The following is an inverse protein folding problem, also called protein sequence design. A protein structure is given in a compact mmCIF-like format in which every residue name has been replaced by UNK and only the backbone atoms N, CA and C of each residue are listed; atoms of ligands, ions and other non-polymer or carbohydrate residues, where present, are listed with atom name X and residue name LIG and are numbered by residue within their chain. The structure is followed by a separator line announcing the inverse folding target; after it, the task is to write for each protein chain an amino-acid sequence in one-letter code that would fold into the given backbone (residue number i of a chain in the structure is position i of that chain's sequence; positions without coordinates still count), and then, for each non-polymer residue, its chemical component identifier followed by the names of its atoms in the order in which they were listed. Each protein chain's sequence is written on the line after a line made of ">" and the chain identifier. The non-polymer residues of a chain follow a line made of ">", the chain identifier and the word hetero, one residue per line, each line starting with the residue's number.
data_IF_983011096219
#
_entry.id   IF_983011096219
#
_cell.length_a   1.000
_cell.length_b   1.000
_cell.length_c   1.000
_cell.angle_alpha   90.00
_cell.angle_beta   90.00
_cell.angle_gamma   90.00
#
_symmetry.space_group_name_H-M   'P 1'
#
loop_
_entity.id
_entity.type
_entity.pdbx_description
1 polymer ?
#
# COMPACT_ATOMS: atom_id res chain seq x y z
N UNK A 1 13.52 43.14 23.40
CA UNK A 1 12.26 42.91 22.30
C UNK A 1 13.06 41.99 21.30
N UNK A 2 13.92 42.04 20.81
CA UNK A 2 14.49 41.30 19.64
C UNK A 2 14.80 39.72 20.06
N UNK A 3 15.16 39.66 21.07
CA UNK A 3 15.46 38.24 21.49
C UNK A 3 14.29 37.70 22.12
N UNK A 4 13.32 38.01 22.51
CA UNK A 4 11.90 37.48 22.82
C UNK A 4 11.27 37.43 21.87
N UNK A 5 10.84 38.19 20.68
CA UNK A 5 10.29 38.18 19.22
C UNK A 5 11.16 36.21 18.37
N UNK A 6 12.34 36.31 18.54
CA UNK A 6 13.05 35.43 18.09
C UNK A 6 12.65 33.61 18.91
N UNK A 7 12.63 34.05 20.02
CA UNK A 7 12.46 32.80 21.06
C UNK A 7 10.90 32.38 20.47
N UNK A 8 9.83 33.49 20.44
CA UNK A 8 8.49 32.78 19.89
C UNK A 8 8.22 32.38 18.75
N UNK A 9 9.39 33.02 17.40
CA UNK A 9 8.99 32.05 16.13
C UNK A 9 9.66 30.99 15.76
N UNK A 10 11.10 30.59 17.37
CA UNK A 10 11.16 29.06 17.18
C UNK A 10 10.41 28.19 17.91
N UNK A 11 9.58 28.91 18.87
CA UNK A 11 8.87 28.23 19.31
C UNK A 11 7.89 27.38 18.72
N UNK A 12 7.06 28.52 17.64
CA UNK A 12 5.78 28.70 16.70
C UNK A 12 6.56 27.55 15.35
N UNK A 13 7.58 27.46 15.18
CA UNK A 13 8.10 26.84 14.08
C UNK A 13 8.06 25.39 14.50
N UNK A 14 7.93 24.80 15.78
CA UNK A 14 8.00 23.53 16.45
C UNK A 14 6.42 23.14 16.35
N UNK A 15 5.38 23.77 16.17
CA UNK A 15 4.28 23.54 16.44
C UNK A 15 3.83 22.93 15.02
N UNK A 16 4.36 23.05 13.73
CA UNK A 16 4.01 22.62 12.51
C UNK A 16 4.30 21.15 12.22
N UNK A 17 5.27 20.41 12.80
CA UNK A 17 5.57 19.24 13.07
C UNK A 17 4.51 18.18 13.46
N UNK A 18 3.28 18.59 13.43
CA UNK A 18 2.37 17.68 13.70
C UNK A 18 2.44 16.49 12.28
N UNK A 19 2.61 15.67 12.88
CA UNK A 19 2.56 13.97 12.09
C UNK A 19 1.52 13.55 12.06
N UNK A 20 0.99 14.05 11.01
CA UNK A 20 -0.47 13.31 10.73
C UNK A 20 -0.54 11.63 10.69
N UNK A 21 -0.85 11.28 11.42
CA UNK A 21 -1.60 9.14 11.67
C UNK A 21 -2.05 9.09 10.41
N UNK A 22 -1.27 8.52 9.77
CA UNK A 22 -2.04 8.23 8.39
C UNK A 22 -3.23 6.52 8.52
N UNK A 23 -2.91 6.05 9.43
CA UNK A 23 -3.57 4.85 9.84
C UNK A 23 -4.30 4.78 11.25
N UNK A 24 -5.34 3.94 11.07
CA UNK A 24 -6.58 3.72 12.67
C UNK A 24 -6.30 2.62 12.82
N UNK A 25 -6.22 2.21 14.59
CA UNK A 25 -6.09 1.36 14.93
C UNK A 25 -7.11 1.54 16.02
N UNK A 26 -8.25 0.26 15.96
CA UNK A 26 -9.18 0.39 17.15
C UNK A 26 -8.73 0.47 18.40
N UNK A 27 -10.11 1.23 19.12
CA UNK A 27 -9.79 1.73 20.43
C UNK A 27 -9.89 -0.28 21.15
N UNK A 28 -8.96 -0.12 22.22
CA UNK A 28 -8.81 -1.64 22.83
C UNK A 28 -8.59 -2.65 21.75
N UNK A 29 -7.46 -2.33 21.15
CA UNK A 29 -7.07 -3.40 19.62
C UNK A 29 -5.83 -4.96 21.05
N UNK A 30 -5.56 -4.25 21.55
CA UNK A 30 -4.80 -4.90 22.42
C UNK A 30 -5.70 -6.44 23.10
N UNK A 31 -6.75 -6.05 23.47
CA UNK A 31 -7.83 -6.13 24.32
C UNK A 31 -9.17 -7.57 23.08
N UNK A 32 -9.32 -6.93 22.18
CA UNK A 32 -9.71 -7.53 21.03
C UNK A 32 -8.98 -8.92 20.53
N UNK A 33 -7.58 -8.33 20.48
CA UNK A 33 -6.88 -9.38 19.64
C UNK A 33 -6.11 -10.54 20.09
N UNK A 34 -6.47 -10.38 22.16
CA UNK A 34 -5.54 -11.11 23.16
C UNK A 34 -5.30 -12.46 22.43
N UNK A 35 -6.62 -13.07 21.60
CA UNK A 35 -6.83 -14.73 21.27
C UNK A 35 -6.35 -14.87 20.09
N UNK A 36 -5.64 -14.02 19.37
CA UNK A 36 -5.82 -14.30 18.46
C UNK A 36 -4.02 -14.40 18.04
N UNK A 37 -4.37 -16.12 17.39
CA UNK A 37 -2.80 -16.93 17.13
C UNK A 37 -2.43 -16.87 15.56
N UNK A 38 -3.17 -16.48 15.10
CA UNK A 38 -3.05 -17.09 13.42
C UNK A 38 -3.92 -16.61 12.43
N UNK A 39 -3.03 -15.30 11.63
CA UNK A 39 -3.39 -14.18 10.74
C UNK A 39 -3.04 -14.82 9.28
N UNK A 40 -4.15 -14.42 8.29
CA UNK A 40 -3.67 -14.54 6.74
C UNK A 40 -3.53 -13.84 6.01
N UNK A 41 -2.56 -13.61 5.17
CA UNK A 41 -2.19 -12.71 4.59
C UNK A 41 -3.12 -12.86 3.23
N UNK A 42 -4.43 -11.85 2.55
CA UNK A 42 -5.41 -12.41 1.63
C UNK A 42 -4.30 -11.77 -0.10
N UNK A 43 -4.39 -12.25 -0.90
CA UNK A 43 -4.50 -11.73 -2.58
C UNK A 43 -4.62 -10.59 -2.42
N UNK A 44 -4.24 -9.18 -2.91
CA UNK A 44 -5.04 -8.06 -3.19
C UNK A 44 -5.92 -7.65 -4.31
N UNK A 45 -6.84 -7.20 -3.51
CA UNK A 45 -7.36 -6.65 -4.51
C UNK A 45 -7.20 -5.60 -5.59
N UNK A 46 -6.97 -5.89 -7.16
CA UNK A 46 -6.39 -5.06 -8.13
C UNK A 46 -7.81 -4.41 -8.36
N UNK A 47 -7.96 -2.56 -8.67
CA UNK A 47 -8.36 -2.46 -9.55
C UNK A 47 -7.74 -1.15 -10.03
N UNK A 48 -7.73 -1.34 -11.72
CA UNK A 48 -7.37 -0.31 -12.46
C UNK A 48 -8.56 0.02 -13.12
N UNK A 49 -8.13 1.93 -13.17
CA UNK A 49 -9.44 3.13 -13.80
C UNK A 49 -8.62 3.87 -14.80
N UNK A 50 -8.55 4.73 -15.17
CA UNK A 50 -8.17 5.79 -16.11
C UNK A 50 -8.26 5.02 -17.35
N UNK A 51 -6.87 5.27 -18.47
CA UNK A 51 -6.88 4.52 -19.78
C UNK A 51 -6.40 4.10 -19.69
N UNK A 52 -6.83 2.62 -20.28
CA UNK A 52 -6.16 1.33 -20.51
C UNK A 52 -5.10 1.49 -21.66
N UNK A 53 -4.32 0.50 -22.23
CA UNK A 53 -3.72 0.70 -23.07
C UNK A 53 -4.36 -0.50 -24.12
N UNK A 54 -4.02 0.48 -25.53
CA UNK A 54 -4.85 0.33 -26.53
C UNK A 54 -4.66 -1.42 -27.13
N UNK A 55 -3.54 -1.83 -26.38
CA UNK A 55 -2.98 -2.97 -26.99
C UNK A 55 -3.45 -3.99 -26.23
N UNK A 56 -4.22 -4.01 -25.12
CA UNK A 56 -4.18 -4.92 -24.25
C UNK A 56 -5.97 -5.47 -24.11
N UNK A 57 -6.28 -6.32 -23.84
CA UNK A 57 -7.75 -7.02 -23.91
C UNK A 57 -7.99 -6.90 -22.52
N UNK A 58 -9.36 -6.99 -22.30
CA UNK A 58 -9.83 -7.39 -20.79
C UNK A 58 -9.57 -8.56 -20.12
N UNK A 59 -9.10 -10.05 -20.86
CA UNK A 59 -8.73 -10.71 -20.09
C UNK A 59 -6.96 -10.90 -19.86
N UNK A 60 -6.13 -10.04 -21.12
CA UNK A 60 -4.89 -9.95 -20.44
C UNK A 60 -4.75 -8.72 -19.24
N UNK A 61 -5.58 -7.89 -19.68
CA UNK A 61 -5.91 -7.20 -17.80
C UNK A 61 -5.95 -7.38 -16.85
N UNK A 62 -6.91 -8.87 -16.92
CA UNK A 62 -7.15 -9.87 -15.99
C UNK A 62 -6.38 -10.52 -15.11
N UNK A 63 -5.24 -11.27 -16.34
CA UNK A 63 -4.16 -12.17 -16.11
C UNK A 63 -3.36 -10.91 -15.01
N UNK A 64 -3.26 -9.65 -15.57
CA UNK A 64 -2.11 -8.76 -15.00
C UNK A 64 -2.40 -8.34 -13.49
N UNK A 65 -3.46 -8.63 -13.59
CA UNK A 65 -4.45 -8.18 -11.68
C UNK A 65 -4.42 -9.31 -11.09
N UNK A 66 -4.13 -10.50 -11.75
CA UNK A 66 -3.99 -11.38 -10.82
C UNK A 66 -2.68 -11.60 -10.25
N UNK A 67 -1.88 -11.58 -11.66
CA UNK A 67 -0.14 -11.59 -10.89
C UNK A 67 0.20 -10.88 -9.85
N UNK A 68 -0.11 -9.57 -10.34
CA UNK A 68 0.11 -8.16 -9.21
C UNK A 68 -0.38 -8.56 -8.03
N UNK A 69 -1.69 -9.24 -7.89
CA UNK A 69 -2.50 -9.34 -6.34
C UNK A 69 -1.29 -10.27 -5.70
N UNK A 70 -1.30 -11.42 -6.35
CA UNK A 70 -0.43 -12.37 -5.93
C UNK A 70 1.37 -11.79 -5.48
N UNK A 71 1.89 -10.83 -5.94
CA UNK A 71 3.04 -10.14 -5.79
C UNK A 71 3.05 -9.14 -4.53
N UNK A 72 1.75 -8.44 -4.67
CA UNK A 72 1.43 -7.48 -3.58
C UNK A 72 1.60 -8.32 -2.29
N UNK A 73 0.84 -9.61 -2.47
CA UNK A 73 0.47 -10.80 -0.88
C UNK A 73 1.53 -10.95 -0.81
N UNK A 74 2.49 -11.82 -1.38
CA UNK A 74 4.04 -12.06 -1.16
C UNK A 74 5.13 -11.24 -0.47
N UNK A 75 4.59 -10.05 -1.50
CA UNK A 75 5.71 -8.38 -0.19
C UNK A 75 4.59 -8.21 0.32
N UNK A 76 3.72 -7.52 0.91
CA UNK A 76 3.28 -7.49 2.15
C UNK A 76 3.29 -8.98 2.96
N UNK A 77 3.16 -9.91 3.05
CA UNK A 77 3.90 -11.01 3.68
C UNK A 77 5.33 -10.81 4.37
N UNK A 78 6.04 -10.73 3.38
CA UNK A 78 7.54 -10.62 3.58
C UNK A 78 8.29 -9.10 4.28
N UNK A 79 7.17 -8.30 3.96
CA UNK A 79 7.26 -7.24 5.11
C UNK A 79 6.99 -7.03 6.44
N UNK A 80 5.59 -7.66 6.47
CA UNK A 80 5.31 -7.80 7.96
C UNK A 80 6.33 -8.88 9.11
N UNK A 81 6.99 -10.10 7.83
CA UNK A 81 7.75 -10.45 8.87
C UNK A 81 8.96 -10.05 9.27
N UNK A 82 9.19 -9.14 8.14
CA UNK A 82 10.87 -8.49 8.57
C UNK A 82 10.59 -7.16 9.29
N UNK A 83 9.37 -6.86 9.72
CA UNK A 83 9.30 -5.02 10.33
C UNK A 83 8.65 -5.85 11.39
N UNK A 84 8.10 -6.86 11.67
CA UNK A 84 6.98 -7.26 13.11
C UNK A 84 8.33 -7.95 13.44
N UNK A 85 9.59 -8.90 13.05
CA UNK A 85 10.13 -9.79 13.68
C UNK A 85 11.45 -9.06 13.49
N UNK A 86 11.94 -7.64 14.13
CA UNK A 86 13.59 -7.73 14.60
C UNK A 86 13.89 -7.62 15.40
N UNK A 87 15.26 -7.21 15.84
CA UNK A 87 15.94 -7.11 17.33
C UNK A 87 15.13 -6.19 17.89
N UNK A 88 14.52 -4.94 17.62
CA UNK A 88 13.42 -4.21 18.70
C UNK A 88 11.73 -4.74 18.91
N UNK A 89 11.34 -5.82 17.97
CA UNK A 89 9.86 -5.87 17.83
C UNK A 89 9.89 -7.58 17.42
N UNK A 90 8.46 -8.48 18.17
CA UNK A 90 8.07 -9.55 17.63
C UNK A 90 6.70 -9.52 17.40
N UNK A 91 6.44 -10.08 16.62
CA UNK A 91 4.96 -10.35 16.11
C UNK A 91 4.28 -11.41 17.25
N UNK A 92 3.38 -10.97 17.80
CA UNK A 92 1.98 -11.73 18.62
C UNK A 92 1.51 -12.95 17.45
N UNK A 93 1.19 -12.57 16.93
CA UNK A 93 0.64 -13.60 16.01
C UNK A 93 1.36 -14.62 14.75
N UNK A 94 1.17 -15.74 14.61
CA UNK A 94 1.56 -15.99 13.63
C UNK A 94 0.62 -15.79 12.08
N UNK A 95 1.79 -15.93 10.55
CA UNK A 95 1.55 -15.31 9.41
C UNK A 95 1.28 -16.82 9.26
N UNK A 96 -0.14 -17.25 8.86
CA UNK A 96 -0.28 -17.95 7.85
C UNK A 96 0.15 -18.56 6.53
N UNK A 97 0.64 -20.01 6.13
CA UNK A 97 1.34 -19.83 4.91
C UNK A 97 0.81 -19.10 3.43
N UNK A 98 1.85 -18.73 2.79
CA UNK A 98 0.74 -18.16 1.79
C UNK A 98 -0.19 -18.91 0.58
N UNK A 99 1.14 -20.33 0.33
CA UNK A 99 0.71 -21.22 -0.32
C UNK A 99 -0.46 -21.95 0.41
N UNK A 100 -1.02 -22.18 1.51
CA UNK A 100 -1.73 -22.70 2.49
C UNK A 100 -2.99 -21.66 2.35
N UNK A 101 -3.07 -20.37 2.40
CA UNK A 101 -4.04 -19.26 1.97
C UNK A 101 -4.15 -19.61 -0.08
N UNK A 102 -3.71 -19.49 -0.37
CA UNK A 102 -3.68 -19.88 -2.06
C UNK A 102 -4.71 -21.33 -2.32
N UNK A 103 -4.32 -21.78 -1.54
CA UNK A 103 -4.46 -23.84 -1.62
C UNK A 103 -6.09 -23.89 -1.66
N UNK A 104 -6.52 -23.32 0.08
CA UNK A 104 -7.47 -23.00 0.65
C UNK A 104 -8.39 -22.41 -0.83
N UNK A 105 -7.81 -20.66 -0.73
CA UNK A 105 -9.01 -20.42 -1.76
C UNK A 105 -9.00 -20.92 -3.48
N UNK A 106 -8.23 -21.41 -3.60
CA UNK A 106 -8.17 -22.33 -5.42
C UNK A 106 -9.08 -23.23 -5.19
N UNK A 107 -9.32 -24.14 -3.84
CA UNK A 107 -10.27 -25.20 -3.75
C UNK A 107 -11.41 -24.67 -3.15
N UNK A 108 -11.77 -23.58 -3.20
CA UNK A 108 -13.28 -23.10 -2.84
C UNK A 108 -13.14 -22.13 -3.93
N UNK A 109 -12.43 -22.01 -4.88
CA UNK A 109 -12.60 -21.03 -6.11
C UNK A 109 -13.06 -19.84 -6.45
N UNK A 110 -12.22 -18.86 -4.77
CA UNK A 110 -12.33 -17.83 -4.40
C UNK A 110 -11.08 -16.94 -4.80
N UNK A 111 -11.34 -16.24 -5.94
CA UNK A 111 -10.42 -15.06 -6.40
C UNK A 111 -9.97 -13.64 -5.53
N UNK A 112 -9.23 -13.08 -6.07
CA UNK A 112 -8.86 -11.67 -5.28
C UNK A 112 -9.86 -10.54 -4.99
N UNK A 113 -10.88 -10.81 -5.66
CA UNK A 113 -11.76 -9.71 -5.97
C UNK A 113 -13.10 -10.47 -4.72
N UNK A 114 -13.47 -11.57 -4.64
CA UNK A 114 -14.22 -12.10 -4.45
C UNK A 114 -13.73 -12.54 -2.49
N UNK A 115 -12.50 -12.27 -2.65
CA UNK A 115 -11.99 -12.52 -1.11
C UNK A 115 -12.28 -11.23 -0.38
N UNK A 116 -11.74 -10.09 -1.37
CA UNK A 116 -12.25 -9.12 -0.67
C UNK A 116 -13.33 -8.65 -0.34
N UNK A 117 -14.92 -9.11 -1.41
CA UNK A 117 -16.03 -8.84 -1.03
C UNK A 117 -16.83 -9.83 0.24
N UNK A 118 -16.43 -11.10 -0.04
CA UNK A 118 -16.91 -11.71 1.09
C UNK A 118 -16.74 -11.94 2.68
N UNK A 119 -17.78 -11.98 3.22
CA UNK A 119 -17.59 -11.59 4.55
C UNK A 119 -16.75 -12.22 5.36
N UNK A 120 -16.17 -11.56 6.28
CA UNK A 120 -14.71 -11.54 7.25
C UNK A 120 -15.01 -12.95 8.01
N UNK A 121 -15.74 -13.08 8.53
CA UNK A 121 -16.05 -14.15 9.27
C UNK A 121 -16.19 -15.49 8.81
N UNK A 122 -16.74 -15.52 7.78
CA UNK A 122 -16.79 -16.63 6.97
C UNK A 122 -15.39 -16.73 6.54
N UNK A 123 -14.90 -15.97 5.49
CA UNK A 123 -13.56 -16.18 5.01
C UNK A 123 -12.84 -16.55 5.99
N UNK A 124 -12.46 -16.03 7.40
CA UNK A 124 -11.54 -16.62 8.81
C UNK A 124 -11.92 -17.63 8.89
N UNK A 125 -12.69 -18.32 8.80
CA UNK A 125 -13.07 -19.63 9.35
C UNK A 125 -13.07 -20.81 8.42
N UNK A 126 -13.22 -20.25 6.82
CA UNK A 126 -12.53 -20.68 6.11
C UNK A 126 -11.16 -21.50 5.84
N UNK A 127 -10.27 -20.39 6.31
CA UNK A 127 -8.87 -20.37 6.38
C UNK A 127 -8.48 -20.60 7.39
N UNK A 128 -9.20 -21.11 8.62
CA UNK A 128 -8.65 -21.20 9.76
C UNK A 128 -7.79 -20.54 10.58
N UNK A 129 -7.94 -19.36 10.91
CA UNK A 129 -7.76 -18.19 10.95
C UNK A 129 -8.33 -17.16 12.32
N UNK A 130 -7.74 -16.31 12.92
CA UNK A 130 -8.45 -15.40 13.37
C UNK A 130 -8.79 -14.02 13.19
N UNK A 131 -8.22 -13.97 12.20
CA UNK A 131 -8.19 -12.53 11.13
C UNK A 131 -7.71 -12.67 9.85
N UNK A 132 -7.95 -11.73 9.13
CA UNK A 132 -7.10 -11.10 7.75
C UNK A 132 -7.10 -10.10 7.68
N UNK A 133 -5.86 -10.47 6.49
CA UNK A 133 -5.49 -9.28 6.10
C UNK A 133 -5.71 -9.18 4.43
N UNK A 134 -6.78 -7.56 4.52
CA UNK A 134 -7.78 -7.14 3.31
C UNK A 134 -6.23 -6.05 2.81
N UNK A 135 -6.31 -6.22 1.31
CA UNK A 135 -5.45 -5.06 0.89
C UNK A 135 -6.30 -4.67 -0.46
N UNK A 136 -6.42 -3.48 -0.51
CA UNK A 136 -6.68 -2.88 -2.24
C UNK A 136 -6.13 -1.83 -2.47
N UNK A 137 -5.28 -2.42 -4.19
CA UNK A 137 -4.68 -1.76 -4.47
C UNK A 137 -5.32 -0.66 -5.53
N UNK A 138 -5.48 0.44 -6.12
CA UNK A 138 -6.07 1.28 -7.31
C UNK A 138 -5.13 1.90 -8.06
N UNK A 139 -4.89 1.75 -8.69
CA UNK A 139 -4.55 2.47 -10.03
C UNK A 139 -5.30 3.02 -11.43
N UNK A 140 -4.83 4.45 -10.99
CA UNK A 140 -5.35 4.89 -11.59
C UNK A 140 -4.70 5.85 -12.92
N UNK A 141 -4.55 5.86 -14.44
CA UNK A 141 -4.28 5.49 -15.34
C UNK A 141 -4.29 7.09 -16.26
N UNK A 142 -3.54 7.56 -16.16
CA UNK A 142 -3.91 8.76 -17.03
C UNK A 142 -2.85 9.24 -18.07
N UNK A 143 -1.79 8.64 -18.51
CA UNK A 143 -1.03 8.59 -19.73
C UNK A 143 -0.22 7.51 -20.16
N UNK A 144 0.28 7.21 -21.21
CA UNK A 144 1.01 6.15 -21.50
C UNK A 144 2.30 6.09 -21.24
N UNK A 145 3.21 5.20 -20.72
CA UNK A 145 4.32 5.01 -20.39
C UNK A 145 5.13 6.03 -21.70
N UNK A 146 5.05 6.18 -22.65
CA UNK A 146 5.65 6.23 -23.69
C UNK A 146 5.47 8.43 -23.72
N UNK A 147 4.07 8.74 -23.42
CA UNK A 147 4.04 10.27 -23.10
C UNK A 147 4.99 10.63 -21.95
N UNK A 148 4.72 9.86 -21.17
CA UNK A 148 5.61 10.13 -20.08
C UNK A 148 6.78 10.34 -20.27
N UNK A 149 8.03 9.55 -21.07
CA UNK A 149 9.33 9.66 -21.37
C UNK A 149 9.27 10.42 -22.25
N UNK A 150 8.33 11.00 -23.41
CA UNK A 150 8.20 11.96 -24.00
C UNK A 150 8.36 13.49 -23.51
N UNK A 151 7.84 13.90 -22.43
CA UNK A 151 7.54 14.80 -21.17
C UNK A 151 8.86 14.97 -20.47
N UNK A 152 9.40 13.82 -19.99
CA UNK A 152 10.92 13.78 -19.25
C UNK A 152 11.85 13.94 -20.46
N UNK A 153 12.05 13.87 -21.63
CA UNK A 153 13.04 14.18 -22.56
C UNK A 153 13.19 15.96 -22.65
N UNK A 154 11.80 15.95 -23.14
CA UNK A 154 11.43 17.70 -23.28
C UNK A 154 11.91 18.49 -21.60
N UNK A 155 11.39 18.16 -20.98
CA UNK A 155 12.28 18.48 -19.54
C UNK A 155 13.75 18.43 -19.67
N UNK A 156 14.08 17.58 -19.78
CA UNK A 156 15.63 17.82 -20.08
C UNK A 156 16.08 18.52 -20.95
N UNK A 157 15.96 18.37 -22.20
CA UNK A 157 16.55 19.08 -23.12
C UNK A 157 15.99 20.82 -22.83
N UNK A 158 14.84 21.22 -22.48
CA UNK A 158 14.68 22.77 -21.67
C UNK A 158 16.14 22.99 -20.68
N UNK A 159 15.82 22.05 -19.14
CA UNK A 159 17.02 22.17 -18.50
C UNK A 159 18.37 22.34 -19.14
N UNK A 160 19.13 21.08 -19.97
CA UNK A 160 20.34 21.48 -20.63
C UNK A 160 20.40 22.73 -21.39
N UNK A 161 19.36 23.05 -22.30
CA UNK A 161 19.44 24.75 -23.24
C UNK A 161 19.51 25.58 -22.11
N UNK A 162 19.71 26.11 -20.79
CA UNK A 162 19.18 26.79 -19.88
C UNK A 162 18.04 27.70 -19.68
N UNK A 163 17.13 27.20 -21.10
CA UNK A 163 15.58 28.02 -21.30
C UNK A 163 15.03 28.31 -19.87
N UNK A 164 15.15 26.83 -19.00
CA UNK A 164 14.45 26.76 -17.45
C UNK A 164 14.60 28.16 -16.93
N UNK A 165 16.34 28.50 -17.00
CA UNK A 165 16.47 30.09 -16.16
C UNK A 165 15.90 30.95 -16.33
N UNK A 166 15.26 31.78 -18.12
CA UNK A 166 14.81 32.53 -18.30
C UNK A 166 12.69 32.70 -18.33
N UNK A 167 12.63 31.75 -18.24
CA UNK A 167 11.01 31.85 -18.43
C UNK A 167 10.77 30.78 -16.85
N UNK A 168 9.42 31.57 -16.07
CA UNK A 168 8.48 30.26 -15.09
C UNK A 168 8.18 29.28 -15.59
N UNK A 169 8.78 27.93 -16.07
CA UNK A 169 7.98 26.77 -16.46
C UNK A 169 6.99 26.19 -15.39
N UNK A 170 5.58 26.39 -16.31
CA UNK A 170 4.63 25.43 -15.57
C UNK A 170 5.04 24.46 -14.84
N UNK A 171 4.52 24.04 -14.16
CA UNK A 171 4.46 22.38 -13.63
C UNK A 171 4.40 21.13 -14.15
N UNK A 172 5.00 21.14 -15.35
CA UNK A 172 4.10 19.37 -15.95
C UNK A 172 4.54 17.97 -15.44
N UNK A 173 3.88 17.25 -15.11
CA UNK A 173 3.41 16.47 -14.56
C UNK A 173 4.00 15.39 -15.45
N UNK A 174 4.40 14.45 -15.20
CA UNK A 174 4.69 13.45 -15.84
C UNK A 174 4.68 11.83 -15.97
N UNK A 175 3.88 11.76 -14.29
CA UNK A 175 2.94 10.39 -13.80
C UNK A 175 2.21 9.78 -14.48
N UNK A 176 2.81 8.49 -14.64
CA UNK A 176 1.74 7.56 -15.73
C UNK A 176 0.19 7.27 -14.55
N UNK A 177 0.98 6.92 -13.54
CA UNK A 177 -0.71 6.85 -12.67
C UNK A 177 -0.75 7.48 -11.15
N UNK A 178 -1.76 7.64 -10.71
CA UNK A 178 -1.88 7.64 -9.07
C UNK A 178 -2.09 6.29 -9.01
N UNK A 179 -1.30 6.24 -7.53
CA UNK A 179 -1.80 4.82 -6.78
C UNK A 179 -2.41 4.76 -5.60
N UNK A 180 -3.32 4.36 -5.10
CA UNK A 180 -4.36 4.43 -3.73
C UNK A 180 -4.02 2.91 -3.46
N UNK A 181 -3.40 2.67 -2.23
CA UNK A 181 -3.46 1.75 -1.36
C UNK A 181 -4.57 1.26 -0.30
N UNK A 182 -4.81 0.72 0.36
CA UNK A 182 -5.69 0.78 2.04
C UNK A 182 -4.81 -0.63 1.95
N UNK A 183 -5.09 -1.30 3.54
CA UNK A 183 -4.52 -2.25 4.17
C UNK A 183 -5.08 -1.99 5.02
N UNK A 184 -6.08 -3.56 5.68
CA UNK A 184 -7.20 -3.70 6.88
C UNK A 184 -6.69 -4.97 7.62
N UNK A 185 -7.00 -4.80 8.63
CA UNK A 185 -6.90 -6.40 9.13
C UNK A 185 -8.48 -6.03 9.87
N UNK A 186 -9.36 -7.38 9.78
CA UNK A 186 -10.39 -7.57 10.03
C UNK A 186 -10.70 -9.01 10.67
N UNK A 187 -11.64 -9.37 11.50
CA UNK A 187 -12.44 -10.14 12.53
C UNK A 187 -13.39 -9.91 12.80
N UNK A 188 -14.32 -11.13 12.61
CA UNK A 188 -15.69 -10.85 13.15
C UNK A 188 -16.44 -9.81 12.44
N UNK A 189 -16.04 -9.33 11.02
CA UNK A 189 -16.76 -8.36 10.50
C UNK A 189 -16.55 -6.80 11.15
N UNK A 190 -15.30 -6.79 11.45
CA UNK A 190 -15.04 -5.19 12.42
C UNK A 190 -13.22 -5.22 11.77
N UNK A 191 -13.52 -3.71 11.61
CA UNK A 191 -11.74 -3.60 10.96
C UNK A 191 -11.16 -3.27 12.69
N UNK A 192 -10.16 -4.17 12.81
CA UNK A 192 -9.44 -3.93 13.58
C UNK A 192 -8.11 -2.39 13.49
N UNK A 193 -7.83 -2.24 12.31
CA UNK A 193 -6.73 -1.66 11.72
C UNK A 193 -6.79 -1.31 10.97
N UNK A 194 -6.55 -0.29 10.27
CA UNK A 194 -6.64 0.16 8.79
C UNK A 194 -5.35 1.28 8.33
N UNK A 195 -4.61 0.94 7.22
CA UNK A 195 -3.87 1.90 6.57
C UNK A 195 -4.07 2.30 5.10
N UNK A 196 -3.53 3.22 4.97
CA UNK A 196 -3.35 4.04 3.99
C UNK A 196 -2.19 4.74 3.19
N UNK A 197 -1.92 4.39 1.83
CA UNK A 197 -0.74 4.81 1.12
C UNK A 197 -1.48 5.56 -0.19
N UNK A 198 -0.73 6.48 -0.54
CA UNK A 198 -0.77 7.26 -2.02
C UNK A 198 0.16 7.72 -2.19
N UNK A 199 0.58 7.32 -3.80
CA UNK A 199 1.52 7.58 -4.31
C UNK A 199 1.83 7.65 -5.77
N UNK A 200 2.48 7.93 -6.75
CA UNK A 200 2.59 7.62 -7.52
C UNK A 200 3.82 6.97 -8.99
N UNK A 201 3.11 6.80 -9.60
CA UNK A 201 4.73 6.23 -10.81
C UNK A 201 4.69 6.96 -12.40
N UNK A 202 5.65 7.23 -12.48
CA UNK A 202 5.89 7.26 -13.90
C UNK A 202 6.23 6.29 -14.83
N UNK A 203 7.13 6.59 -15.86
CA UNK A 203 7.66 5.92 -17.24
C UNK A 203 9.00 4.79 -16.92
N UNK A 204 9.26 5.36 -15.87
CA UNK A 204 10.54 4.57 -15.34
C UNK A 204 10.56 3.88 -13.72
N UNK A 205 9.65 3.95 -13.21
CA UNK A 205 9.07 3.23 -11.87
C UNK A 205 8.75 1.85 -12.35
N UNK A 206 10.00 0.83 -11.88
CA UNK A 206 9.45 0.01 -11.95
C UNK A 206 8.97 -0.93 -11.14
N UNK A 207 7.69 -1.74 -11.22
CA UNK A 207 6.75 -2.60 -10.97
C UNK A 207 7.14 -3.12 -9.37
N UNK A 208 8.11 -3.06 -9.22
CA UNK A 208 8.66 -4.45 -7.91
C UNK A 208 8.96 -3.14 -6.73
N UNK A 209 9.79 -1.93 -6.88
CA UNK A 209 9.48 -0.52 -5.93
C UNK A 209 8.69 -0.51 -6.14
N UNK A 210 7.26 -0.32 -6.90
CA UNK A 210 6.14 0.44 -6.06
C UNK A 210 5.43 -0.78 -5.35
N UNK A 211 5.56 -1.97 -5.56
CA UNK A 211 4.76 -3.01 -4.76
C UNK A 211 5.79 -3.02 -3.16
N UNK A 212 7.21 -3.02 -3.23
CA UNK A 212 7.62 -2.81 -2.35
C UNK A 212 7.45 -1.64 -1.19
N UNK A 213 7.65 -0.40 -2.11
CA UNK A 213 7.35 0.46 -1.15
C UNK A 213 6.17 0.85 0.38
N UNK A 214 5.09 0.01 -1.18
CA UNK A 214 3.29 0.40 -0.26
C UNK A 214 3.40 -0.53 0.57
N UNK A 215 4.02 -1.83 0.33
CA UNK A 215 4.01 -3.18 1.26
C UNK A 215 4.98 -2.76 2.77
N UNK A 216 5.70 -2.11 2.67
CA UNK A 216 7.04 -1.81 3.79
C UNK A 216 6.43 -0.66 4.76
N UNK A 217 5.45 0.21 3.80
CA UNK A 217 4.85 1.10 4.86
C UNK A 217 3.82 0.40 5.71
N UNK A 218 2.91 -0.71 4.78
CA UNK A 218 1.96 -1.51 5.98
C UNK A 218 2.42 -1.84 6.53
N UNK A 219 3.65 -2.85 6.36
CA UNK A 219 4.46 -4.19 7.29
C UNK A 219 5.31 -3.12 8.22
N UNK A 220 5.75 -1.88 8.02
CA UNK A 220 6.13 -1.19 9.44
C UNK A 220 5.23 -0.60 10.52
N UNK A 221 4.37 -0.65 10.22
CA UNK A 221 2.56 0.21 10.95
C UNK A 221 1.80 -1.30 11.22
N UNK A 222 2.37 -2.38 10.85
CA UNK A 222 1.11 -3.43 11.57
C UNK A 222 1.12 -3.95 12.53
N UNK A 223 0.04 -3.88 13.76
CA UNK A 223 -0.12 -3.96 15.06
C UNK A 223 0.19 -4.44 15.62
N UNK A 224 0.19 -5.65 15.14
CA UNK A 224 0.43 -7.19 16.43
C UNK A 224 2.12 -7.25 17.02
N UNK A 225 2.67 -6.33 16.11
CA UNK A 225 4.28 -6.03 16.77
C UNK A 225 4.36 -5.42 17.99
N UNK A 226 4.68 -6.45 19.09
CA UNK A 226 5.35 -5.69 19.87
C UNK A 226 6.71 -5.06 20.03
N UNK A 227 6.93 -4.77 21.53
CA UNK A 227 8.49 -4.12 22.11
C UNK A 227 9.42 -5.67 22.89
N UNK A 228 10.39 -5.82 22.13
CA UNK A 228 11.02 -6.79 23.21
C UNK A 228 11.62 -6.49 24.70
#
# INVERSE_FOLDING_TARGET
>A
MKKALLLILIAFSLIVFSCSHKYYTMSYFDQQTINHKIVAVLPAEMVFTGKQPENLTAEDIKKIEEQESKSFQQSLYNSILRYANSRKYFTRVNLQDISTTQRILDEHKINSREAWLKDDKELAALLGVDAVVKMRIQKQRYMSDMASYGISLGKQIIYNTGAASKLPLPYIPNKTNDIYASCNIVSNNQTLWNDSYKGASDWNSPANEIIERITNNFGEHFPYKQRR
#
